data_IF_462261925650
#
_entry.id   IF_462261925650
#
_cell.length_a   1.000
_cell.length_b   1.000
_cell.length_c   1.000
_cell.angle_alpha   90.00
_cell.angle_beta   90.00
_cell.angle_gamma   90.00
#
_symmetry.space_group_name_H-M   'P 1'
#
loop_
_entity.id
_entity.type
_entity.pdbx_description
1 polymer ?
#
# COMPACT_ATOMS: atom_id res chain seq x y z
N UNK A 1 -24.46 7.68 -5.48
CA UNK A 1 -23.80 6.55 -5.03
C UNK A 1 -23.14 6.76 -5.46
N UNK A 2 -21.39 7.04 -5.16
CA UNK A 2 -20.44 6.90 -6.29
C UNK A 2 -19.77 5.62 -6.20
N UNK A 3 -20.05 4.77 -7.30
CA UNK A 3 -19.44 3.24 -7.19
C UNK A 3 -17.85 3.68 -7.22
N UNK A 4 -17.90 2.54 -6.41
CA UNK A 4 -16.22 2.58 -6.37
C UNK A 4 -15.31 1.50 -7.41
N UNK A 5 -15.33 2.09 -8.18
CA UNK A 5 -14.97 1.13 -9.26
C UNK A 5 -13.86 1.01 -9.24
N UNK A 6 -13.60 -0.87 -8.88
CA UNK A 6 -12.34 -1.43 -8.54
C UNK A 6 -11.64 -1.71 -9.67
N UNK A 7 -10.14 -1.63 -9.35
CA UNK A 7 -9.53 -1.50 -11.03
C UNK A 7 -9.57 -3.08 -11.41
N UNK A 8 -9.46 -3.67 -10.22
CA UNK A 8 -9.01 -5.62 -10.59
C UNK A 8 -10.45 -6.09 -10.46
N UNK A 9 -11.00 -7.60 -11.52
CA UNK A 9 -12.10 -7.91 -11.06
C UNK A 9 -12.33 -8.76 -9.54
N UNK A 10 -13.29 -9.39 -9.60
CA UNK A 10 -13.10 -9.80 -7.77
C UNK A 10 -12.48 -11.18 -7.71
N UNK A 11 -12.03 -11.70 -9.04
CA UNK A 11 -11.06 -13.66 -9.10
C UNK A 11 -9.92 -13.14 -8.78
N UNK A 12 -9.66 -11.66 -9.78
CA UNK A 12 -7.62 -11.49 -9.26
C UNK A 12 -7.45 -11.90 -8.09
N UNK A 13 -5.96 -12.11 -8.03
CA UNK A 13 -5.70 -12.84 -7.03
C UNK A 13 -4.55 -11.42 -6.79
N UNK A 14 -4.86 -10.91 -6.06
CA UNK A 14 -4.00 -9.23 -5.82
C UNK A 14 -4.97 -8.63 -4.73
N UNK A 15 -3.85 -7.64 -3.99
CA UNK A 15 -4.44 -6.63 -3.52
C UNK A 15 -3.93 -5.26 -3.71
N UNK A 16 -4.66 -3.94 -3.23
CA UNK A 16 -3.84 -2.90 -3.93
C UNK A 16 -4.65 -1.74 -2.89
N UNK A 17 -3.66 -0.45 -3.01
CA UNK A 17 -3.91 0.69 -2.34
C UNK A 17 -4.70 2.01 -2.88
N UNK A 18 -6.22 2.16 -3.04
CA UNK A 18 -5.95 3.48 -4.20
C UNK A 18 -6.45 4.47 -3.52
N UNK A 19 -5.37 5.79 -3.92
CA UNK A 19 -5.49 6.40 -3.40
C UNK A 19 -6.31 7.77 -3.38
N UNK A 20 -6.93 7.84 -4.59
CA UNK A 20 -8.46 8.98 -4.69
C UNK A 20 -9.58 7.87 -3.62
N UNK A 21 -9.88 7.31 -3.50
CA UNK A 21 -10.53 6.56 -2.18
C UNK A 21 -9.85 6.57 -0.87
N UNK A 22 -8.56 6.86 -0.94
CA UNK A 22 -8.21 6.71 0.60
C UNK A 22 -8.10 4.95 1.02
N UNK A 23 -7.83 4.15 0.12
CA UNK A 23 -8.54 2.85 0.24
C UNK A 23 -7.82 1.55 0.50
N UNK A 24 -7.34 0.72 1.64
CA UNK A 24 -7.09 -0.79 1.30
C UNK A 24 -8.03 -1.87 0.54
N UNK A 25 -7.55 -2.29 -0.69
CA UNK A 25 -8.57 -3.22 -1.38
C UNK A 25 -7.72 -5.14 -1.04
N UNK A 26 -8.24 -5.77 -0.83
CA UNK A 26 -8.34 -7.08 -1.27
C UNK A 26 -9.36 -7.80 -1.80
N UNK A 27 -8.52 -8.41 -3.06
CA UNK A 27 -9.83 -9.26 -3.70
C UNK A 27 -10.47 -10.50 -3.01
N UNK A 28 -11.50 -11.64 -3.40
CA UNK A 28 -11.76 -12.45 -2.09
C UNK A 28 -10.91 -13.43 -2.94
N UNK A 29 -10.23 -13.59 -3.88
CA UNK A 29 -9.58 -14.78 -4.61
C UNK A 29 -7.87 -14.34 -4.04
N UNK A 30 -7.84 -13.48 -3.42
CA UNK A 30 -6.06 -13.13 -2.67
C UNK A 30 -6.38 -13.98 -1.52
N UNK A 31 -7.36 -13.98 -0.55
CA UNK A 31 -7.93 -14.40 1.13
C UNK A 31 -7.77 -15.83 1.07
N UNK A 32 -6.65 -16.70 0.01
CA UNK A 32 -6.90 -18.42 0.45
C UNK A 32 -5.30 -18.87 1.00
N UNK A 33 -4.82 -19.88 1.08
CA UNK A 33 -3.55 -20.60 1.32
C UNK A 33 -2.20 -20.11 0.22
N UNK A 34 -1.14 -19.68 0.25
CA UNK A 34 -0.58 -19.59 1.76
C UNK A 34 -0.58 -18.32 2.40
N UNK A 35 -1.40 -17.59 1.68
CA UNK A 35 -1.45 -16.00 2.11
C UNK A 35 -2.28 -15.73 3.53
N UNK A 36 -3.94 -16.76 3.23
CA UNK A 36 -4.92 -16.72 4.88
C UNK A 36 -5.86 -17.58 4.80
N UNK A 37 -5.03 -18.60 6.08
CA UNK A 37 -6.06 -19.40 6.36
C UNK A 37 -6.47 -18.95 8.16
N UNK A 38 -8.19 -19.18 8.25
CA UNK A 38 -8.51 -19.42 9.77
C UNK A 38 -7.95 -20.19 10.62
N UNK A 39 -7.52 -21.67 10.16
CA UNK A 39 -7.28 -22.64 10.45
C UNK A 39 -5.26 -22.61 10.95
N UNK A 40 -4.86 -21.30 10.30
CA UNK A 40 -3.20 -21.28 10.61
C UNK A 40 -2.92 -20.62 11.59
N UNK A 41 -2.30 -20.98 12.56
CA UNK A 41 -1.41 -20.49 13.71
C UNK A 41 -1.02 -18.82 13.20
N UNK A 42 -1.39 -17.69 14.39
CA UNK A 42 -1.18 -16.74 13.88
C UNK A 42 -0.29 -15.71 13.13
N UNK A 43 0.75 -16.41 13.61
CA UNK A 43 2.17 -15.81 13.11
C UNK A 43 2.94 -16.33 11.65
N UNK A 44 1.72 -17.23 11.24
CA UNK A 44 1.67 -17.24 9.57
C UNK A 44 0.60 -16.66 8.99
N UNK A 45 -0.59 -16.07 9.67
CA UNK A 45 -1.11 -15.04 8.61
C UNK A 45 -0.52 -13.77 9.09
N UNK A 46 -0.18 -13.08 9.81
CA UNK A 46 0.44 -12.44 10.09
C UNK A 46 1.87 -12.08 8.72
N UNK A 47 2.41 -13.21 8.81
CA UNK A 47 3.49 -13.27 7.93
C UNK A 47 2.61 -13.34 5.92
N UNK A 48 2.20 -14.23 6.08
CA UNK A 48 0.96 -13.62 4.90
C UNK A 48 0.16 -12.78 4.66
N UNK A 49 -0.73 -12.52 4.65
CA UNK A 49 -2.01 -11.59 5.16
C UNK A 49 -1.37 -10.13 5.81
N UNK A 50 -0.98 -10.45 6.96
CA UNK A 50 -0.89 -9.35 7.39
C UNK A 50 0.79 -8.47 7.24
N UNK A 51 1.14 -9.08 6.35
CA UNK A 51 2.29 -7.88 5.42
C UNK A 51 1.84 -7.81 4.53
N UNK A 52 1.02 -8.42 3.56
CA UNK A 52 -0.08 -7.27 2.44
C UNK A 52 -0.05 -6.60 2.51
N UNK A 53 -1.19 -6.63 3.84
CA UNK A 53 -2.04 -5.18 4.65
C UNK A 53 -0.99 -4.37 4.68
N UNK A 54 -0.01 -4.51 5.44
CA UNK A 54 1.60 -3.46 5.83
C UNK A 54 1.77 -2.78 4.46
N UNK A 55 1.53 -3.66 3.65
CA UNK A 55 2.18 -3.24 2.52
C UNK A 55 1.57 -1.90 1.60
N UNK A 56 0.13 -2.52 1.34
CA UNK A 56 -0.57 -1.91 0.65
C UNK A 56 -0.72 -0.39 2.05
N UNK A 57 -0.68 -0.24 3.07
CA UNK A 57 -1.02 0.79 4.27
C UNK A 57 0.11 1.49 3.93
N UNK A 58 1.33 1.04 2.89
CA UNK A 58 2.52 1.93 2.68
C UNK A 58 2.31 2.51 2.08
N UNK A 59 1.60 2.05 0.69
CA UNK A 59 1.41 2.86 -0.24
C UNK A 59 0.53 4.08 -0.14
N UNK A 60 -0.12 4.14 0.94
CA UNK A 60 -0.49 5.84 1.63
C UNK A 60 0.27 6.87 1.12
N UNK A 61 1.88 6.56 2.10
CA UNK A 61 3.03 7.17 2.06
C UNK A 61 4.24 7.38 1.46
N UNK A 62 4.15 6.44 0.14
CA UNK A 62 5.14 5.84 -0.39
C UNK A 62 5.58 7.33 -1.25
N UNK A 63 6.50 7.05 -1.97
CA UNK A 63 6.75 8.63 -2.63
C UNK A 63 6.32 8.95 -3.92
N UNK A 64 4.64 8.02 -3.67
CA UNK A 64 3.24 8.42 -4.85
C UNK A 64 2.17 8.88 -3.54
N UNK A 65 2.13 8.38 -3.27
CA UNK A 65 0.96 7.99 -1.88
C UNK A 65 0.86 9.33 -1.13
N UNK A 66 2.16 9.64 -0.65
CA UNK A 66 2.76 10.90 0.45
C UNK A 66 2.23 12.67 -0.48
N UNK A 67 1.51 12.62 -1.60
CA UNK A 67 1.37 13.57 -2.25
C UNK A 67 -0.27 13.39 -2.14
N UNK A 68 -0.70 12.59 -1.20
CA UNK A 68 -2.24 12.44 -1.24
C UNK A 68 -2.69 12.83 0.11
N UNK A 69 -4.00 13.76 0.89
CA UNK A 69 -4.31 13.91 2.16
C UNK A 69 -5.42 12.91 2.26
N UNK A 70 -5.92 13.01 3.53
CA UNK A 70 -6.89 11.84 4.38
C UNK A 70 -8.22 11.96 3.04
N UNK A 71 -8.56 13.13 2.38
CA UNK A 71 -9.48 12.95 1.53
C UNK A 71 -9.38 12.25 0.26
N UNK A 72 -7.97 11.87 0.07
CA UNK A 72 -7.43 11.52 -1.24
C UNK A 72 -7.48 12.08 -2.60
N UNK A 73 -6.97 13.42 -1.92
CA UNK A 73 -7.11 14.73 -2.84
C UNK A 73 -5.17 14.96 -2.88
N UNK A 74 -5.12 15.13 -4.17
CA UNK A 74 -3.69 15.55 -4.88
C UNK A 74 -3.23 17.06 -3.95
N UNK A 75 -1.92 16.93 -2.56
CA UNK A 75 -2.02 18.14 -2.05
C UNK A 75 -0.72 17.64 -1.49
N UNK A 76 0.22 18.52 -1.77
CA UNK A 76 2.02 18.89 -1.76
C UNK A 76 1.84 19.34 -0.25
N UNK A 77 0.66 20.28 0.33
CA UNK A 77 1.32 21.11 1.11
C UNK A 77 0.81 19.98 2.65
N UNK A 78 0.08 19.57 2.59
CA UNK A 78 -0.37 18.45 3.94
C UNK A 78 0.76 18.09 4.58
N UNK A 79 2.21 17.80 4.32
CA UNK A 79 3.65 17.77 4.69
C UNK A 79 4.15 19.06 4.94
N UNK A 80 4.56 19.55 6.03
CA UNK A 80 5.51 20.49 6.39
C UNK A 80 6.81 20.80 5.21
N UNK A 81 7.29 21.41 4.75
CA UNK A 81 8.29 21.01 3.66
C UNK A 81 9.54 20.60 4.42
N UNK A 82 9.81 20.65 5.36
CA UNK A 82 11.02 20.12 6.30
C UNK A 82 10.81 18.22 6.18
N UNK A 83 9.83 18.20 6.66
CA UNK A 83 9.30 16.75 6.63
C UNK A 83 9.45 16.05 5.15
N UNK A 84 9.04 16.98 3.94
CA UNK A 84 9.27 16.65 2.61
C UNK A 84 10.53 16.10 2.01
N UNK A 85 11.52 17.28 2.50
CA UNK A 85 12.57 17.25 2.41
C UNK A 85 13.22 16.02 3.18
N UNK A 86 13.43 15.60 4.52
CA UNK A 86 13.62 14.67 4.79
C UNK A 86 13.42 12.98 4.44
N UNK A 87 12.18 13.13 4.06
CA UNK A 87 11.47 11.99 3.44
C UNK A 87 11.96 11.52 1.34
N UNK A 88 12.38 12.86 1.19
CA UNK A 88 13.42 12.90 -0.14
C UNK A 88 14.29 11.83 0.05
N UNK A 89 15.50 12.97 1.14
CA UNK A 89 16.63 12.20 1.49
C UNK A 89 16.43 10.86 1.93
N UNK A 90 15.67 10.26 2.91
CA UNK A 90 15.57 8.67 3.20
C UNK A 90 15.17 7.51 1.74
N UNK A 91 14.80 8.63 1.13
CA UNK A 91 14.28 7.55 0.32
C UNK A 91 15.35 7.60 -1.05
N UNK A 92 15.90 8.01 -0.95
CA UNK A 92 17.84 7.96 -1.55
C UNK A 92 18.37 6.73 -1.17
N UNK A 93 18.33 6.32 0.04
CA UNK A 93 18.97 4.81 0.09
C UNK A 93 18.18 3.29 -0.37
N UNK A 94 16.84 3.85 -0.51
CA UNK A 94 16.34 2.81 -0.77
C UNK A 94 16.65 2.90 -2.53
N UNK A 95 16.43 4.06 -3.18
CA UNK A 95 16.80 3.85 -4.73
C UNK A 95 18.37 3.58 -5.18
N UNK A 96 19.40 4.13 -4.14
CA UNK A 96 20.59 3.46 -4.06
C UNK A 96 20.49 1.70 -3.86
N UNK A 97 20.11 1.14 -2.76
CA UNK A 97 19.77 -0.19 -2.69
C UNK A 97 19.49 -1.01 -3.71
N UNK A 98 18.27 -1.03 -4.36
CA UNK A 98 17.82 -1.50 -5.15
C UNK A 98 18.66 -1.18 -6.57
N UNK A 99 19.19 0.04 -6.90
CA UNK A 99 19.82 0.17 -8.07
C UNK A 99 21.31 -0.59 -8.40
N UNK A 100 21.79 -0.96 -7.04
CA UNK A 100 22.54 -1.78 -7.12
C UNK A 100 22.39 -3.62 -7.42
N UNK A 101 21.51 -3.63 -7.54
CA UNK A 101 21.25 -4.72 -7.38
C UNK A 101 21.30 -5.07 -9.51
N UNK A 102 22.28 -6.23 -9.15
CA UNK A 102 22.65 -6.93 -10.83
C UNK A 102 21.82 -7.85 -11.59
#
# INVERSE_FOLDING_TARGET
MATLDYYDPSWGVNAYYSRENNALVTLNAYLQPPIFNHDFPAPFNYAGIGVTLGHELTHAFDAWGSYYDAEGKYNNDWLLPDIRRKFQERKQCFVKQYGDIK
#
